data_IF_306181056020
#
_entry.id   IF_306181056020
#
_cell.length_a   1.000
_cell.length_b   1.000
_cell.length_c   1.000
_cell.angle_alpha   90.00
_cell.angle_beta   90.00
_cell.angle_gamma   90.00
#
_symmetry.space_group_name_H-M   'P 1'
#
loop_
_entity.id
_entity.type
_entity.pdbx_description
1 polymer ?
#
# COMPACT_ATOMS: atom_id res chain seq x y z
N UNK A 1 38.42 25.69 -8.41
CA UNK A 1 37.47 25.11 -9.58
C UNK A 1 36.74 23.93 -9.48
N UNK A 2 37.95 22.85 -9.23
CA UNK A 2 37.55 21.53 -9.23
C UNK A 2 36.73 21.29 -7.98
N UNK A 3 37.14 21.75 -7.12
CA UNK A 3 36.35 21.52 -5.59
C UNK A 3 34.69 21.56 -5.64
N UNK A 4 34.94 23.05 -6.58
CA UNK A 4 33.33 23.59 -6.44
C UNK A 4 32.51 22.79 -7.17
N UNK A 5 33.16 22.27 -8.17
CA UNK A 5 32.37 21.22 -9.47
C UNK A 5 31.79 19.85 -8.81
N UNK A 6 33.10 18.95 -7.61
CA UNK A 6 32.75 18.14 -7.19
C UNK A 6 31.18 18.45 -5.69
N UNK A 7 31.68 19.55 -5.41
CA UNK A 7 30.21 19.62 -4.40
C UNK A 7 28.91 19.97 -5.66
N UNK A 8 28.72 20.84 -6.45
CA UNK A 8 27.75 20.70 -7.12
C UNK A 8 27.34 19.68 -8.09
N UNK A 9 27.91 18.33 -7.89
CA UNK A 9 27.55 17.29 -8.50
C UNK A 9 27.12 16.21 -7.56
N UNK A 10 27.69 16.45 -6.17
CA UNK A 10 27.24 15.86 -5.40
C UNK A 10 25.67 16.63 -4.55
N UNK A 11 25.68 17.26 -4.18
CA UNK A 11 24.18 18.08 -4.13
C UNK A 11 23.20 17.72 -4.97
N UNK A 12 23.43 17.43 -6.40
CA UNK A 12 22.75 17.02 -7.33
C UNK A 12 22.11 15.61 -7.13
N UNK A 13 23.39 15.01 -6.82
CA UNK A 13 23.01 13.16 -6.76
C UNK A 13 22.42 13.25 -5.46
N UNK A 14 22.21 13.82 -4.51
CA UNK A 14 21.61 14.07 -3.14
C UNK A 14 19.85 14.12 -3.58
N UNK A 15 20.20 15.23 -4.20
CA UNK A 15 18.46 15.84 -4.90
C UNK A 15 18.07 14.15 -5.73
N UNK A 16 18.44 13.86 -5.87
CA UNK A 16 17.92 12.45 -6.88
C UNK A 16 17.59 11.85 -6.36
N UNK A 17 18.19 11.34 -5.24
CA UNK A 17 18.23 10.14 -4.06
C UNK A 17 16.93 10.25 -3.26
N UNK A 18 16.84 11.72 -3.02
CA UNK A 18 15.57 12.24 -2.30
C UNK A 18 14.10 11.79 -2.63
N UNK A 19 14.31 11.72 -4.08
CA UNK A 19 12.39 11.57 -4.81
C UNK A 19 12.44 10.10 -4.85
N UNK A 20 13.63 9.22 -4.71
CA UNK A 20 13.35 7.65 -4.79
C UNK A 20 11.85 7.02 -3.77
N UNK A 21 12.12 7.46 -2.48
CA UNK A 21 10.90 6.70 -1.49
C UNK A 21 9.36 7.60 -1.46
N UNK A 22 9.87 8.88 -2.49
CA UNK A 22 8.36 8.71 -2.41
C UNK A 22 7.43 8.10 -4.25
N UNK A 23 7.90 7.56 -4.68
CA UNK A 23 7.79 6.95 -5.88
C UNK A 23 7.75 5.23 -5.35
N UNK A 24 8.20 4.67 -4.25
CA UNK A 24 8.16 3.57 -3.89
C UNK A 24 7.06 2.84 -3.15
N UNK A 25 6.26 2.94 -3.76
CA UNK A 25 5.17 1.75 -3.28
C UNK A 25 4.27 1.22 -4.74
N UNK A 26 5.03 0.55 -5.21
CA UNK A 26 4.62 -0.51 -6.26
C UNK A 26 4.37 -1.57 -5.90
N UNK A 27 4.59 -2.14 -5.02
CA UNK A 27 4.74 -3.53 -4.38
C UNK A 27 3.94 -4.55 -3.64
N UNK A 28 3.13 -3.18 -3.41
CA UNK A 28 1.55 -3.59 -2.81
C UNK A 28 0.47 -4.73 -3.52
N UNK A 29 0.83 -4.28 -4.88
CA UNK A 29 -0.40 -5.23 -5.52
C UNK A 29 0.42 -6.54 -6.29
N UNK A 30 2.04 -6.59 -6.25
CA UNK A 30 2.67 -7.60 -6.68
C UNK A 30 2.41 -8.76 -5.40
N UNK A 31 2.81 -7.82 -3.73
CA UNK A 31 2.33 -8.69 -2.47
C UNK A 31 0.98 -9.30 -2.56
N UNK A 32 -0.10 -8.21 -2.97
CA UNK A 32 -1.50 -9.00 -3.15
C UNK A 32 -1.74 -10.12 -3.96
N UNK A 33 -0.96 -10.14 -5.01
CA UNK A 33 -1.05 -10.74 -6.05
C UNK A 33 -0.12 -12.27 -5.81
N UNK A 34 0.60 -12.39 -5.22
CA UNK A 34 1.77 -13.49 -4.51
C UNK A 34 1.57 -14.20 -3.10
N UNK A 35 0.14 -13.47 -2.45
CA UNK A 35 -0.39 -13.44 -1.50
C UNK A 35 -1.97 -14.09 -1.30
N UNK A 36 -2.29 -15.34 -1.83
CA UNK A 36 -4.14 -15.72 -2.09
C UNK A 36 -4.70 -15.73 -0.90
N UNK A 37 -3.94 -17.05 0.08
CA UNK A 37 -4.08 -16.93 1.02
C UNK A 37 -4.51 -15.54 2.16
N UNK A 38 -3.44 -14.65 2.14
CA UNK A 38 -3.98 -13.84 3.12
C UNK A 38 -5.06 -12.81 2.32
N UNK A 39 -4.81 -12.33 1.13
CA UNK A 39 -5.98 -11.89 0.63
C UNK A 39 -7.94 -12.82 0.25
N UNK A 40 -7.86 -13.53 0.35
CA UNK A 40 -8.99 -14.82 0.72
C UNK A 40 -9.30 -14.53 2.34
N UNK A 41 -8.27 -14.57 2.98
CA UNK A 41 -8.62 -13.77 4.60
C UNK A 41 -9.05 -12.64 4.35
N UNK A 42 -8.34 -11.74 3.99
CA UNK A 42 -9.24 -10.13 4.59
C UNK A 42 -10.24 -10.25 3.57
N UNK A 43 -10.90 -10.66 2.37
CA UNK A 43 -12.43 -11.02 1.58
C UNK A 43 -13.02 -11.43 2.69
N UNK A 44 -13.10 -12.39 3.79
CA UNK A 44 -13.70 -13.18 4.60
C UNK A 44 -14.38 -11.55 5.38
N UNK A 45 -12.71 -10.97 5.62
CA UNK A 45 -12.87 -10.14 6.68
C UNK A 45 -13.86 -8.91 6.15
N UNK A 46 -13.61 -8.18 4.94
CA UNK A 46 -14.28 -7.44 4.08
C UNK A 46 -15.70 -8.22 4.01
N UNK A 47 -15.95 -8.94 4.71
CA UNK A 47 -18.15 -9.50 3.75
C UNK A 47 -18.51 -9.41 5.38
N UNK A 48 -17.52 -9.72 6.52
CA UNK A 48 -18.33 -9.47 7.98
C UNK A 48 -18.59 -7.72 7.44
N UNK A 49 -17.62 -6.95 7.58
CA UNK A 49 -18.11 -5.48 7.67
C UNK A 49 -19.13 -5.31 6.74
N UNK A 50 -18.75 -5.40 5.76
CA UNK A 50 -20.25 -5.28 5.02
C UNK A 50 -21.91 -5.92 5.02
N UNK A 51 -22.06 -6.85 6.18
CA UNK A 51 -22.63 -7.54 6.53
C UNK A 51 -23.31 -6.52 7.47
N UNK A 52 -22.23 -5.69 8.28
CA UNK A 52 -22.30 -4.70 9.02
C UNK A 52 -22.88 -3.26 8.76
N UNK A 53 -23.03 -3.69 7.54
CA UNK A 53 -23.32 -2.01 6.46
C UNK A 53 -22.17 -1.22 6.49
N UNK A 54 -20.72 -1.50 6.59
CA UNK A 54 -20.19 -0.71 6.67
C UNK A 54 -18.41 -1.31 5.29
N UNK A 55 -18.57 -0.05 4.59
CA UNK A 55 -17.72 -0.63 3.63
C UNK A 55 -16.38 -0.99 4.21
N UNK A 56 -15.31 -2.05 3.28
CA UNK A 56 -14.51 -2.57 2.76
C UNK A 56 -13.15 -1.82 3.02
N UNK A 57 -13.35 -0.39 2.74
CA UNK A 57 -12.62 1.13 3.01
C UNK A 57 -12.85 1.77 4.00
N UNK A 58 -14.28 1.39 4.64
CA UNK A 58 -13.82 2.46 5.63
C UNK A 58 -13.30 2.57 6.74
N UNK A 59 -13.02 3.41 7.31
CA UNK A 59 -11.85 4.02 8.37
C UNK A 59 -11.47 2.62 9.72
N UNK A 60 -12.42 2.09 9.84
CA UNK A 60 -12.46 0.97 10.25
C UNK A 60 -11.48 -0.21 9.91
N UNK A 61 -12.33 -0.37 8.93
CA UNK A 61 -11.72 -1.65 8.06
C UNK A 61 -10.25 -1.76 7.80
N UNK A 62 -9.64 -0.19 6.93
CA UNK A 62 -8.83 0.27 6.82
C UNK A 62 -7.62 0.09 7.93
N UNK A 63 -7.81 0.00 9.53
CA UNK A 63 -7.09 0.15 10.35
C UNK A 63 -7.11 -1.28 10.56
N UNK A 64 -8.06 -2.03 10.47
CA UNK A 64 -7.82 -4.06 10.62
C UNK A 64 -6.89 -4.36 9.61
N UNK A 65 -6.98 -3.36 8.64
CA UNK A 65 -6.11 -4.29 7.53
C UNK A 65 -4.37 -3.65 7.68
N UNK A 66 -4.08 -2.42 8.39
CA UNK A 66 -3.02 -1.96 8.39
C UNK A 66 -2.34 -2.41 9.54
N UNK A 67 -3.20 -2.73 10.74
CA UNK A 67 -2.55 -4.15 11.97
C UNK A 67 -2.05 -4.69 11.07
N UNK A 68 -3.21 -5.79 10.95
CA UNK A 68 -2.68 -6.83 10.06
C UNK A 68 -1.51 -6.95 9.79
N UNK A 69 -1.58 -6.10 8.25
CA UNK A 69 0.11 -6.55 7.49
C UNK A 69 1.06 -5.44 7.60
N UNK A 70 0.54 -4.37 8.47
CA UNK A 70 1.94 -3.75 8.87
C UNK A 70 1.97 -2.89 7.91
N UNK A 71 0.57 -2.20 7.64
CA UNK A 71 0.62 -1.00 6.51
C UNK A 71 0.64 0.11 7.28
N UNK A 72 0.87 1.65 6.75
CA UNK A 72 0.34 2.58 7.00
C UNK A 72 -0.78 2.40 6.52
N UNK A 73 -2.20 3.98 6.92
CA UNK A 73 -3.32 3.64 6.93
C UNK A 73 -3.73 4.44 4.86
N UNK A 74 -2.71 4.55 4.60
CA UNK A 74 -2.96 4.59 2.92
C UNK A 74 -2.39 3.67 2.58
N UNK A 75 -1.39 3.10 2.84
CA UNK A 75 -1.30 1.84 2.03
C UNK A 75 -2.14 0.97 2.05
N UNK A 76 -2.37 0.51 3.51
CA UNK A 76 -3.77 -0.42 3.86
C UNK A 76 -4.96 -0.32 2.89
N UNK A 77 -5.29 0.79 2.84
CA UNK A 77 -6.38 0.98 1.52
C UNK A 77 -6.11 0.84 0.49
N UNK A 78 -4.95 0.89 0.21
CA UNK A 78 -4.96 0.61 -1.58
C UNK A 78 -4.27 -0.98 -1.39
N UNK A 79 -3.90 -1.46 -0.47
CA UNK A 79 -3.85 -2.44 -0.47
C UNK A 79 -4.75 -3.68 -0.60
N UNK A 80 -6.29 -2.89 0.09
CA UNK A 80 -7.27 -3.65 0.29
C UNK A 80 -7.99 -3.28 -0.85
N UNK A 81 -7.75 -1.99 -2.05
CA UNK A 81 -8.49 -2.20 -3.55
C UNK A 81 -7.89 -3.06 -4.37
N UNK A 82 -6.57 -3.46 -3.99
CA UNK A 82 -5.88 -4.93 -5.21
C UNK A 82 -6.33 -6.10 -4.92
N UNK A 83 -6.77 -6.16 -3.23
CA UNK A 83 -7.35 -7.63 -2.95
C UNK A 83 -8.22 -7.94 -3.37
N UNK A 84 -9.44 -6.28 -2.99
CA UNK A 84 -10.92 -6.98 -3.52
C UNK A 84 -11.20 -6.72 -5.08
N UNK A 85 -10.34 -6.75 -5.70
CA UNK A 85 -10.46 -6.66 -7.37
C UNK A 85 -10.03 -7.69 -7.98
N UNK A 86 -8.53 -8.64 -7.32
CA UNK A 86 -8.32 -9.61 -7.37
C UNK A 86 -9.03 -11.29 -7.24
N UNK A 87 -9.39 -10.70 -5.50
CA UNK A 87 -9.90 -12.20 -5.12
C UNK A 87 -11.44 -11.82 -4.75
N UNK A 88 -11.89 -10.82 -4.41
CA UNK A 88 -13.58 -10.49 -4.23
C UNK A 88 -14.13 -9.19 -5.04
N UNK A 89 -14.04 -9.22 -6.07
CA UNK A 89 -14.64 -8.12 -6.89
C UNK A 89 -15.80 -7.43 -5.65
N UNK A 90 -16.67 -8.42 -5.78
CA UNK A 90 -17.88 -8.47 -5.44
C UNK A 90 -18.46 -7.43 -3.94
N UNK A 91 -17.20 -7.32 -3.16
CA UNK A 91 -17.22 -6.47 -1.91
C UNK A 91 -17.35 -4.93 -2.18
N UNK A 92 -18.05 -4.64 -1.59
CA UNK A 92 -17.90 -2.80 -1.37
C UNK A 92 -18.08 -2.14 -0.04
#
# INVERSE_FOLDING_TARGET
>A
MLVVMKSFLFVLFMLSSSLNPILSQPNLLERAKNNPSEGLKLCKKFKEYNAKKESATSNEATKFVSEKNKLSMVNAEFYSIYVIGLYCPEIY
#
